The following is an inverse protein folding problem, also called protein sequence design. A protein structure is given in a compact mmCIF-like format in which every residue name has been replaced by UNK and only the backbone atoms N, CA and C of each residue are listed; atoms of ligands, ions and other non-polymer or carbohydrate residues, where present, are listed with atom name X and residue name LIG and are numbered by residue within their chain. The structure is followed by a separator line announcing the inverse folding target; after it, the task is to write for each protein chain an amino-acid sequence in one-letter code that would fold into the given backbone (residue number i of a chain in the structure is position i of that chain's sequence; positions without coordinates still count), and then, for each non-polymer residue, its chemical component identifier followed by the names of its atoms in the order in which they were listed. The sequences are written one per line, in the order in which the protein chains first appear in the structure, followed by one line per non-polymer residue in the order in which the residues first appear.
data_IF_000104160788
#
_entry.id   IF_000104160788
#
_cell.length_a   1.000
_cell.length_b   1.000
_cell.length_c   1.000
_cell.angle_alpha   90.00
_cell.angle_beta   90.00
_cell.angle_gamma   90.00
#
_symmetry.space_group_name_H-M   'P 1'
#
loop_
_entity.id
_entity.type
_entity.pdbx_description
1 polymer ?
#
# COMPACT_ATOMS: atom_id res chain seq x y z
N UNK A 1 5.27 -3.58 9.30
CA UNK A 1 5.76 -2.74 10.44
C UNK A 1 4.94 -1.82 10.16
N UNK A 2 4.39 -0.82 11.07
CA UNK A 2 4.00 0.54 11.16
C UNK A 2 4.93 1.92 11.92
N UNK A 3 5.17 2.71 10.82
CA UNK A 3 5.97 4.01 11.90
C UNK A 3 5.32 5.14 11.87
N UNK A 4 5.01 6.17 12.68
CA UNK A 4 4.67 7.26 12.58
C UNK A 4 6.49 8.19 13.23
N UNK A 5 6.63 9.08 11.80
CA UNK A 5 8.11 9.70 12.02
C UNK A 5 7.43 11.46 12.54
N UNK A 6 7.98 11.57 13.52
CA UNK A 6 8.26 13.18 13.61
C UNK A 6 9.43 13.90 14.28
N UNK A 7 9.33 15.07 13.54
CA UNK A 7 10.49 15.66 13.30
C UNK A 7 10.23 17.05 14.38
N UNK A 8 11.44 16.92 15.23
CA UNK A 8 10.86 17.44 16.39
C UNK A 8 11.96 18.43 17.25
N UNK A 9 11.88 19.46 17.63
CA UNK A 9 12.57 20.41 18.75
C UNK A 9 13.30 19.61 19.87
N UNK A 10 12.60 18.88 20.79
CA UNK A 10 13.09 17.45 21.55
C UNK A 10 11.84 16.92 21.51
N UNK A 11 12.56 15.57 22.16
CA UNK A 11 11.72 14.51 23.13
C UNK A 11 11.95 14.45 24.25
N UNK A 12 11.29 14.34 25.60
CA UNK A 12 11.67 13.75 26.57
C UNK A 12 10.57 12.71 27.16
N UNK A 13 11.55 11.62 27.63
CA UNK A 13 10.98 10.55 28.24
C UNK A 13 11.55 10.22 29.15
N UNK A 14 9.93 9.45 30.22
CA UNK A 14 10.58 8.69 31.72
C UNK A 14 9.34 7.77 31.86
N UNK A 15 10.74 6.60 31.94
CA UNK A 15 10.10 4.92 32.41
C UNK A 15 9.36 5.15 33.55
N UNK A 16 8.30 4.35 33.76
CA UNK A 16 6.94 5.16 35.29
C UNK A 16 6.78 3.47 36.09
N UNK A 17 6.30 2.48 34.86
CA UNK A 17 5.99 1.50 35.08
C UNK A 17 6.01 0.34 34.46
N UNK A 18 6.37 -1.23 34.46
CA UNK A 18 6.96 -2.30 33.85
C UNK A 18 5.32 -2.50 33.33
N UNK A 19 5.13 -2.22 31.82
CA UNK A 19 3.79 -2.91 31.12
C UNK A 19 3.98 -4.47 31.22
N UNK A 20 5.57 -5.01 30.28
CA UNK A 20 5.34 -6.30 30.44
C UNK A 20 6.06 -6.96 31.82
N UNK A 21 5.90 -8.16 32.10
CA UNK A 21 6.76 -8.93 32.63
C UNK A 21 8.13 -9.16 32.52
N UNK A 22 8.28 -9.03 31.08
CA UNK A 22 9.39 -9.32 30.42
C UNK A 22 10.26 -8.37 30.09
N UNK A 23 9.79 -7.02 30.75
CA UNK A 23 10.62 -5.76 30.21
C UNK A 23 11.72 -5.65 30.61
N UNK A 24 13.05 -5.27 29.59
CA UNK A 24 13.93 -4.48 29.83
C UNK A 24 14.33 -4.03 31.46
N UNK A 25 15.32 -4.56 32.07
CA UNK A 25 15.37 -3.70 33.76
C UNK A 25 16.64 -2.58 32.60
N UNK A 26 15.58 -0.96 33.54
CA UNK A 26 16.47 0.19 32.98
C UNK A 26 15.72 0.82 34.39
N UNK A 27 17.03 1.97 34.63
CA UNK A 27 17.22 2.75 35.76
C UNK A 27 15.61 4.21 34.74
N UNK A 28 14.75 4.39 35.98
CA UNK A 28 13.47 5.78 36.09
C UNK A 28 13.99 6.56 35.77
N UNK A 29 15.27 7.09 35.04
CA UNK A 29 15.84 8.21 34.65
C UNK A 29 14.76 8.89 33.29
N UNK A 30 14.80 10.06 33.26
CA UNK A 30 14.43 11.69 32.44
C UNK A 30 15.48 11.13 31.42
N UNK A 31 15.20 10.64 29.80
CA UNK A 31 16.36 10.87 28.73
C UNK A 31 15.67 11.66 27.78
N UNK A 32 16.03 12.19 26.74
CA UNK A 32 15.61 12.85 25.55
C UNK A 32 16.72 12.93 24.82
N UNK A 33 16.24 13.60 23.48
CA UNK A 33 17.27 14.29 22.31
C UNK A 33 16.26 15.44 21.89
N UNK A 34 17.44 16.29 21.85
CA UNK A 34 17.05 17.74 20.70
C UNK A 34 17.14 17.69 19.55
N UNK A 35 16.22 18.28 18.37
CA UNK A 35 16.75 18.40 17.57
C UNK A 35 16.60 17.02 16.64
N UNK A 36 15.47 16.16 16.26
CA UNK A 36 15.95 15.02 16.12
C UNK A 36 14.13 14.05 15.23
N UNK A 37 14.78 13.47 15.09
CA UNK A 37 13.38 12.37 14.31
C UNK A 37 13.06 11.51 14.98
N UNK A 38 11.94 11.48 15.75
CA UNK A 38 11.21 11.21 16.74
C UNK A 38 10.30 9.64 15.88
N UNK A 39 10.95 7.97 16.25
CA UNK A 39 10.43 7.19 15.14
C UNK A 39 9.15 6.35 16.15
N UNK A 40 8.43 6.44 16.30
CA UNK A 40 7.71 6.08 16.90
C UNK A 40 7.07 4.31 15.89
N UNK A 41 7.41 3.24 16.49
CA UNK A 41 7.31 2.21 16.18
C UNK A 41 6.57 0.92 16.68
N UNK A 42 6.12 0.73 15.64
CA UNK A 42 4.93 -0.72 15.77
C UNK A 42 5.55 -1.99 15.00
N UNK A 43 5.52 -2.92 15.61
CA UNK A 43 5.91 -4.11 15.52
C UNK A 43 4.67 -5.19 15.04
N UNK A 44 4.91 -5.83 13.89
CA UNK A 44 3.51 -6.52 13.61
C UNK A 44 3.52 -7.70 13.32
N UNK A 45 2.91 -8.60 13.50
CA UNK A 45 2.40 -9.98 13.48
C UNK A 45 3.09 -10.87 11.91
N UNK A 46 2.94 -10.32 11.09
CA UNK A 46 3.71 -10.38 9.81
C UNK A 46 5.43 -10.07 9.39
N UNK A 47 5.53 -9.76 10.70
CA UNK A 47 7.07 -8.90 10.61
C UNK A 47 7.78 -10.27 11.37
N UNK A 48 7.59 -10.84 11.85
CA UNK A 48 8.17 -12.43 12.48
C UNK A 48 8.55 -13.21 11.64
N UNK A 49 7.86 -13.51 10.12
CA UNK A 49 8.44 -14.08 9.08
C UNK A 49 9.30 -13.62 8.50
N UNK A 50 10.19 -12.43 8.95
CA UNK A 50 11.19 -11.55 7.85
C UNK A 50 11.74 -10.87 9.26
N UNK A 51 12.85 -11.36 9.81
CA UNK A 51 13.00 -10.06 10.89
C UNK A 51 13.92 -9.16 10.50
N UNK A 52 15.06 -10.02 9.43
CA UNK A 52 16.03 -9.16 9.23
C UNK A 52 15.62 -8.33 8.03
N UNK A 53 14.89 -8.52 7.10
CA UNK A 53 13.99 -8.08 5.76
C UNK A 53 13.17 -6.87 6.67
N UNK A 54 12.62 -6.96 7.67
CA UNK A 54 12.06 -5.83 8.46
C UNK A 54 13.23 -4.60 8.89
N UNK A 55 13.92 -5.05 9.53
CA UNK A 55 14.99 -4.45 9.94
C UNK A 55 15.78 -3.66 9.07
N UNK A 56 16.18 -3.79 7.76
CA UNK A 56 16.66 -3.20 6.58
C UNK A 56 15.61 -2.62 5.85
N UNK A 57 14.21 -2.75 5.34
CA UNK A 57 13.43 -1.86 5.01
C UNK A 57 13.09 -0.64 6.28
N UNK A 58 13.06 -0.50 7.41
CA UNK A 58 12.60 0.22 8.19
C UNK A 58 14.15 0.82 8.79
N UNK A 59 15.26 0.88 8.48
CA UNK A 59 16.45 1.81 8.29
C UNK A 59 16.21 2.38 7.10
N UNK A 60 16.08 1.77 5.54
CA UNK A 60 15.92 2.56 4.25
C UNK A 60 14.87 3.52 4.81
N UNK A 61 14.20 3.46 5.67
CA UNK A 61 12.87 4.13 5.70
C UNK A 61 13.37 5.76 6.24
N UNK A 62 13.88 4.91 7.58
CA UNK A 62 14.44 6.26 8.23
C UNK A 62 15.52 7.43 7.43
N UNK A 63 16.43 6.57 7.05
CA UNK A 63 17.25 6.91 6.34
C UNK A 63 16.79 7.67 4.94
N UNK A 64 15.48 7.56 4.60
CA UNK A 64 14.86 8.62 3.30
C UNK A 64 14.39 9.64 4.29
N UNK A 65 13.87 9.44 5.33
CA UNK A 65 12.57 10.48 5.96
C UNK A 65 13.92 11.34 6.29
N UNK A 66 15.02 11.39 7.30
CA UNK A 66 16.21 11.88 7.46
C UNK A 66 16.69 12.57 6.93
N UNK A 67 16.86 12.31 5.41
CA UNK A 67 17.89 13.47 4.28
C UNK A 67 16.67 14.53 3.94
N UNK A 68 15.40 13.79 4.00
CA UNK A 68 14.91 14.78 3.76
C UNK A 68 14.52 16.03 4.98
N UNK A 69 14.36 15.66 6.07
CA UNK A 69 14.03 16.81 7.64
C UNK A 69 15.55 17.32 7.74
N UNK A 70 16.85 16.87 7.25
CA UNK A 70 17.97 16.93 7.33
C UNK A 70 18.54 17.50 8.88
N UNK A 71 18.49 15.82 9.86
CA UNK A 71 18.67 15.83 10.83
C UNK A 71 19.64 14.53 11.17
N UNK A 72 20.64 14.87 12.19
CA UNK A 72 21.56 12.89 12.09
C UNK A 72 21.23 12.60 13.58
N UNK A 73 20.20 13.28 14.13
CA UNK A 73 19.35 12.36 15.32
C UNK A 73 18.32 11.99 15.14
N UNK A 74 17.93 10.61 15.84
CA UNK A 74 17.02 9.58 16.06
C UNK A 74 16.92 9.08 17.59
N UNK A 75 15.35 9.37 17.38
CA UNK A 75 14.70 8.83 18.80
C UNK A 75 14.19 7.60 18.41
N UNK A 76 14.50 5.95 18.46
CA UNK A 76 13.48 5.16 18.51
C UNK A 76 13.01 4.92 19.73
N UNK A 77 11.54 5.14 19.13
CA UNK A 77 10.48 5.22 20.32
C UNK A 77 9.30 3.81 20.45
N UNK A 78 9.53 2.56 20.83
CA UNK A 78 8.33 1.68 20.74
C UNK A 78 7.04 1.92 21.02
N UNK A 79 6.31 2.18 20.58
CA UNK A 79 4.42 2.14 20.95
C UNK A 79 3.88 1.27 19.57
N UNK A 80 3.45 0.55 20.40
CA UNK A 80 2.50 -0.43 19.71
C UNK A 80 0.64 -0.02 19.60
N UNK A 81 0.43 1.33 19.96
CA UNK A 81 -1.19 1.21 19.68
C UNK A 81 -0.69 1.77 18.04
N UNK A 82 -0.25 1.95 17.04
CA UNK A 82 -0.02 2.49 15.96
C UNK A 82 -0.69 1.13 15.22
N UNK A 83 -1.26 -0.16 15.63
CA UNK A 83 -1.10 -1.43 14.71
C UNK A 83 -1.93 -1.93 15.85
N UNK A 84 -2.93 -2.85 15.69
CA UNK A 84 -3.98 -3.66 16.14
C UNK A 84 -3.45 -5.29 15.93
N UNK A 85 -2.10 -5.51 15.31
CA UNK A 85 -1.96 -6.78 15.06
C UNK A 85 0.02 -7.11 15.66
N UNK A 86 0.11 -7.21 16.70
CA UNK A 86 1.27 -6.67 16.95
C UNK A 86 1.84 -8.19 16.98
N UNK A 87 3.59 -7.63 16.63
CA UNK A 87 4.17 -9.13 16.55
C UNK A 87 4.55 -9.29 18.32
N UNK A 88 5.03 -10.74 18.88
CA UNK A 88 5.40 -11.28 19.93
C UNK A 88 6.33 -10.18 20.57
N UNK A 89 6.59 -9.85 21.92
CA UNK A 89 7.30 -8.86 22.22
C UNK A 89 8.66 -9.25 22.16
N UNK A 90 9.47 -10.63 21.97
CA UNK A 90 11.04 -10.97 21.71
C UNK A 90 11.58 -10.20 20.07
N UNK A 91 10.37 -10.71 19.54
CA UNK A 91 11.00 -10.19 17.82
C UNK A 91 10.66 -8.60 17.99
N UNK A 92 9.75 -8.02 18.56
CA UNK A 92 9.67 -6.49 18.73
C UNK A 92 10.88 -6.01 19.01
N UNK A 93 11.53 -6.80 20.66
CA UNK A 93 12.95 -6.00 20.67
C UNK A 93 13.77 -6.39 19.97
N UNK A 94 14.23 -7.22 19.51
CA UNK A 94 14.89 -8.01 18.55
C UNK A 94 15.23 -6.99 17.09
N UNK A 95 13.82 -6.40 16.52
CA UNK A 95 14.04 -5.66 15.38
C UNK A 95 14.45 -4.16 15.72
N UNK A 96 13.82 -3.64 16.85
CA UNK A 96 14.68 -2.58 17.51
C UNK A 96 15.75 -2.54 17.88
N UNK A 97 16.36 -3.54 17.90
CA UNK A 97 17.92 -3.44 18.79
C UNK A 97 18.69 -3.50 17.46
N UNK A 98 18.47 -4.43 16.47
CA UNK A 98 19.45 -4.44 15.24
C UNK A 98 18.77 -3.25 14.46
N UNK A 99 17.88 -2.70 14.46
CA UNK A 99 17.75 -1.43 13.32
C UNK A 99 18.26 -0.25 14.38
N UNK A 100 18.91 -0.38 15.87
CA UNK A 100 19.31 0.38 16.61
C UNK A 100 21.26 0.38 15.95
N UNK A 101 21.50 -0.91 16.49
CA UNK A 101 22.75 -0.58 16.04
C UNK A 101 23.37 -0.47 14.29
N UNK A 102 22.64 -0.78 13.24
CA UNK A 102 22.56 -0.50 12.20
C UNK A 102 22.60 1.45 11.78
N UNK A 103 21.74 1.92 12.79
CA UNK A 103 21.38 3.36 12.42
C UNK A 103 22.57 4.23 13.39
N UNK A 104 23.52 3.57 14.40
CA UNK A 104 24.41 4.12 15.38
C UNK A 104 25.51 4.23 14.12
N UNK A 105 25.74 3.21 12.72
CA UNK A 105 26.83 3.62 11.80
C UNK A 105 27.00 5.12 11.31
N UNK A 106 25.49 5.35 11.20
CA UNK A 106 25.89 7.16 10.80
C UNK A 106 25.59 7.75 11.40
N UNK A 107 24.08 7.74 12.36
CA UNK A 107 23.63 8.53 13.28
C UNK A 107 23.79 8.79 14.58
N UNK A 108 23.37 9.84 15.34
CA UNK A 108 22.76 9.75 16.54
C UNK A 108 21.90 9.17 17.45
N UNK A 109 22.16 7.98 17.89
CA UNK A 109 20.77 7.12 17.83
C UNK A 109 20.45 6.73 19.90
N UNK A 110 19.32 7.24 19.72
CA UNK A 110 18.23 7.05 20.95
C UNK A 110 17.20 5.91 20.91
N UNK A 111 17.35 4.90 21.95
CA UNK A 111 16.10 4.11 22.36
C UNK A 111 15.69 3.95 23.53
N UNK A 112 14.21 4.26 23.21
CA UNK A 112 13.37 4.31 24.32
C UNK A 112 12.99 2.85 24.97
N UNK A 113 12.82 2.42 26.26
CA UNK A 113 12.70 1.15 26.51
C UNK A 113 11.19 0.54 26.38
N UNK A 114 11.90 -0.69 25.79
CA UNK A 114 10.54 -1.45 25.73
C UNK A 114 9.70 -1.70 26.88
N UNK A 115 9.03 -2.54 26.56
CA UNK A 115 7.71 -2.61 27.45
C UNK A 115 7.59 -1.68 28.62
N UNK A 116 8.05 -0.63 28.88
CA UNK A 116 7.42 0.68 29.82
C UNK A 116 6.42 0.99 29.75
N UNK A 117 5.30 1.89 30.10
CA UNK A 117 4.84 2.68 30.34
C UNK A 117 5.98 3.76 30.87
N UNK A 118 5.34 4.87 29.50
CA UNK A 118 6.73 6.17 29.65
C UNK A 118 6.00 7.32 29.67
N UNK A 119 6.27 8.15 30.31
CA UNK A 119 5.84 9.71 30.49
C UNK A 119 6.21 10.14 29.56
N UNK A 120 6.55 10.89 28.70
CA UNK A 120 7.02 11.51 27.26
C UNK A 120 5.96 12.77 26.83
N UNK A 121 7.17 13.70 26.85
CA UNK A 121 7.08 14.95 26.34
C UNK A 121 7.43 15.53 24.84
N UNK A 122 7.27 15.73 24.06
CA UNK A 122 7.38 16.39 22.62
C UNK A 122 6.71 17.89 21.76
N UNK A 123 8.09 18.51 21.00
CA UNK A 123 7.75 19.41 20.45
C UNK A 123 7.86 19.24 19.10
N UNK A 124 7.05 18.74 18.20
CA UNK A 124 6.87 18.58 16.70
C UNK A 124 7.26 20.39 16.02
N UNK A 125 8.27 20.34 14.78
CA UNK A 125 8.32 21.60 14.43
C UNK A 125 7.03 22.24 13.65
N UNK A 126 6.08 21.17 12.97
CA UNK A 126 5.42 21.74 12.59
C UNK A 126 4.97 22.07 10.91
N UNK A 127 6.25 21.74 9.83
CA UNK A 127 6.36 22.13 9.10
C UNK A 127 5.70 20.62 8.14
N UNK A 128 5.73 20.89 6.28
CA UNK A 128 4.75 19.58 6.03
C UNK A 128 5.69 18.49 5.85
N UNK A 129 7.04 18.34 5.95
CA UNK A 129 7.28 17.26 6.19
C UNK A 129 7.72 16.89 7.82
N UNK A 130 7.19 17.69 8.62
CA UNK A 130 7.54 16.89 10.38
C UNK A 130 7.13 16.34 10.43
N UNK A 131 5.77 15.34 9.77
CA UNK A 131 5.12 14.33 10.73
C UNK A 131 4.29 13.39 9.09
N UNK A 132 5.27 12.30 9.19
CA UNK A 132 5.49 11.02 8.14
C UNK A 132 4.45 9.98 8.78
N UNK A 133 4.05 9.19 8.15
CA UNK A 133 3.32 8.12 8.27
C UNK A 133 4.27 6.72 7.51
N UNK A 134 5.04 5.52 7.74
CA UNK A 134 4.86 4.38 6.95
C UNK A 134 4.38 3.65 7.26
N UNK A 135 4.26 2.40 6.21
CA UNK A 135 3.39 1.05 6.46
C UNK A 135 4.50 0.06 5.49
N UNK A 136 4.87 -0.34 5.95
CA UNK A 136 5.87 -1.96 5.38
C UNK A 136 6.21 -3.28 5.52
N UNK A 137 5.80 -4.16 4.63
CA UNK A 137 6.23 -5.38 5.36
C UNK A 137 6.75 -6.55 4.87
N UNK A 138 8.23 -7.34 4.88
CA UNK A 138 8.87 -7.67 5.03
C UNK A 138 8.77 -9.00 3.73
N UNK A 139 7.41 -9.30 3.80
CA UNK A 139 6.94 -10.16 3.38
C UNK A 139 6.77 -9.87 1.99
N UNK A 140 7.31 -9.59 0.68
CA UNK A 140 7.10 -9.22 -0.83
C UNK A 140 7.97 -7.66 -0.52
N UNK A 141 8.72 -8.00 -1.42
CA UNK A 141 9.73 -7.25 -2.06
C UNK A 141 9.52 -7.04 -3.13
N UNK A 142 8.65 -6.21 -3.98
CA UNK A 142 8.31 -5.50 -4.82
C UNK A 142 8.23 -4.18 -4.41
N UNK A 143 9.40 -2.66 -5.04
CA UNK A 143 8.69 -1.81 -4.68
C UNK A 143 7.23 -1.14 -5.63
N UNK A 144 7.20 -0.20 -4.89
CA UNK A 144 5.85 0.99 -5.68
C UNK A 144 4.74 0.50 -5.76
N UNK A 145 3.70 0.97 -5.52
CA UNK A 145 2.57 1.68 -5.77
C UNK A 145 1.07 0.77 -6.03
N UNK A 146 0.89 -0.04 -5.49
CA UNK A 146 -0.50 -0.99 -5.78
C UNK A 146 -0.83 -1.24 -4.29
N UNK A 147 -1.68 -0.10 -4.00
CA UNK A 147 -3.13 -0.82 -3.21
C UNK A 147 -2.95 -1.93 -2.89
N UNK A 148 -2.78 -2.66 -2.45
CA UNK A 148 -3.28 -4.19 -1.72
C UNK A 148 -4.64 -4.25 -1.85
N UNK A 149 -5.22 -4.94 -2.92
CA UNK A 149 -6.42 -5.61 -2.88
C UNK A 149 -6.69 -6.33 -1.85
N UNK A 150 -7.37 -5.83 -0.67
CA UNK A 150 -8.02 -6.82 0.11
C UNK A 150 -7.88 -8.00 -0.38
N UNK A 151 -7.47 -9.54 0.38
CA UNK A 151 -7.32 -10.97 -0.16
C UNK A 151 -9.16 -10.78 -0.13
N UNK A 152 -9.30 -10.93 -1.15
CA UNK A 152 -10.74 -11.14 -1.68
C UNK A 152 -11.61 -12.32 -1.48
N UNK A 153 -12.57 -12.44 -0.26
CA UNK A 153 -13.15 -13.61 -0.08
C UNK A 153 -12.70 -14.76 -0.96
N UNK A 154 -12.33 -16.01 -0.08
CA UNK A 154 -11.76 -17.59 -0.49
C UNK A 154 -12.82 -18.39 -1.35
N UNK A 155 -13.61 -17.89 -1.99
CA UNK A 155 -15.04 -18.18 -2.34
C UNK A 155 -14.76 -18.27 -4.33
N UNK A 156 -13.47 -18.19 -4.97
CA UNK A 156 -13.62 -18.14 -6.05
C UNK A 156 -14.12 -19.19 -7.00
N UNK A 157 -15.31 -19.63 -7.58
CA UNK A 157 -15.96 -20.59 -8.25
C UNK A 157 -16.23 -19.43 -9.78
N UNK A 158 -15.32 -19.97 -10.68
CA UNK A 158 -15.67 -19.18 -11.84
C UNK A 158 -16.10 -20.40 -12.88
N UNK A 159 -17.46 -19.67 -13.73
CA UNK A 159 -17.82 -20.42 -14.89
C UNK A 159 -17.92 -19.78 -16.44
N UNK A 160 -17.23 -20.76 -17.28
CA UNK A 160 -17.57 -20.76 -18.67
C UNK A 160 -18.48 -21.01 -19.30
N UNK A 161 -18.59 -20.15 -19.81
CA UNK A 161 -20.24 -20.22 -20.51
C UNK A 161 -20.24 -20.20 -21.77
N UNK A 162 -20.79 -20.72 -22.96
CA UNK A 162 -20.65 -21.27 -24.13
C UNK A 162 -21.50 -19.65 -24.73
N UNK A 163 -21.39 -19.33 -25.81
CA UNK A 163 -22.37 -18.62 -26.81
C UNK A 163 -23.70 -19.58 -27.06
N UNK A 164 -23.21 -20.54 -26.83
CA UNK A 164 -24.76 -21.92 -26.96
C UNK A 164 -25.42 -22.05 -25.49
N UNK A 165 -24.96 -21.55 -24.62
CA UNK A 165 -25.38 -21.60 -23.40
C UNK A 165 -25.04 -22.84 -22.72
N UNK A 166 -24.07 -23.54 -22.98
CA UNK A 166 -23.37 -24.67 -22.07
C UNK A 166 -22.69 -23.73 -21.17
N UNK A 167 -23.01 -24.43 -19.75
CA UNK A 167 -21.79 -24.06 -18.53
C UNK A 167 -21.05 -25.30 -18.04
N UNK A 168 -19.50 -24.50 -17.91
CA UNK A 168 -18.48 -25.24 -17.41
C UNK A 168 -17.71 -24.61 -16.33
N UNK A 169 -17.98 -25.52 -15.28
CA UNK A 169 -17.14 -25.06 -13.53
C UNK A 169 -15.85 -25.31 -14.11
N UNK A 170 -14.45 -24.29 -13.67
CA UNK A 170 -13.41 -23.91 -13.63
C UNK A 170 -12.71 -23.85 -12.35
N UNK A 171 -11.67 -24.91 -12.20
CA UNK A 171 -11.07 -24.43 -10.98
C UNK A 171 -9.33 -23.83 -11.02
N UNK A 172 -8.69 -23.68 -10.48
CA UNK A 172 -7.32 -23.50 -10.58
C UNK A 172 -6.29 -24.42 -11.05
N UNK A 173 -6.80 -25.36 -11.02
CA UNK A 173 -6.27 -27.07 -11.21
C UNK A 173 -6.85 -27.29 -12.67
N UNK A 174 -8.28 -27.21 -12.76
CA UNK A 174 -8.26 -27.26 -13.93
C UNK A 174 -9.39 -27.25 -14.98
N UNK A 175 -8.62 -25.70 -15.00
CA UNK A 175 -9.33 -24.97 -15.90
C UNK A 175 -8.68 -24.67 -17.41
N UNK A 176 -7.54 -25.94 -17.78
CA UNK A 176 -6.74 -26.03 -18.78
C UNK A 176 -7.53 -26.89 -19.51
N UNK A 177 -8.33 -27.94 -18.96
CA UNK A 177 -8.84 -28.95 -19.76
C UNK A 177 -10.36 -28.75 -19.85
N UNK A 178 -11.28 -27.24 -19.92
CA UNK A 178 -12.38 -26.82 -20.33
C UNK A 178 -12.83 -27.53 -21.55
N UNK A 179 -13.93 -27.91 -21.97
CA UNK A 179 -14.07 -28.39 -23.02
C UNK A 179 -14.41 -27.56 -24.27
N UNK A 180 -14.62 -25.95 -23.04
CA UNK A 180 -15.12 -25.18 -24.41
C UNK A 180 -13.61 -24.62 -25.12
N UNK A 181 -12.16 -24.97 -25.22
CA UNK A 181 -11.49 -24.51 -25.40
C UNK A 181 -11.13 -25.56 -26.56
N UNK A 182 -12.10 -26.45 -26.94
CA UNK A 182 -11.81 -27.12 -28.22
C UNK A 182 -12.11 -26.68 -28.98
N UNK A 183 -12.94 -25.73 -29.34
CA UNK A 183 -13.86 -24.52 -29.98
C UNK A 183 -12.25 -23.77 -30.84
N UNK A 184 -12.69 -23.74 -32.30
CA UNK A 184 -11.60 -23.07 -33.00
C UNK A 184 -11.90 -21.47 -32.97
N UNK A 185 -13.46 -20.79 -32.63
CA UNK A 185 -13.55 -19.77 -32.41
C UNK A 185 -12.71 -18.30 -32.17
N UNK A 186 -12.16 -17.75 -32.60
CA UNK A 186 -11.35 -16.35 -31.94
C UNK A 186 -11.72 -15.86 -30.64
N UNK A 187 -13.23 -16.28 -30.31
CA UNK A 187 -13.84 -15.18 -29.10
C UNK A 187 -13.39 -16.60 -27.61
N UNK A 188 -13.24 -18.00 -28.31
CA UNK A 188 -12.93 -18.80 -27.11
C UNK A 188 -11.01 -19.03 -26.84
N UNK A 189 -10.34 -18.28 -28.29
CA UNK A 189 -9.28 -18.09 -27.93
C UNK A 189 -8.93 -16.57 -27.08
N UNK A 190 -9.65 -15.68 -27.03
CA UNK A 190 -9.68 -14.30 -26.14
C UNK A 190 -9.99 -14.79 -24.53
N UNK A 191 -11.04 -15.58 -24.80
CA UNK A 191 -11.95 -15.98 -23.15
C UNK A 191 -10.43 -16.98 -22.66
N UNK A 192 -10.16 -18.13 -23.29
CA UNK A 192 -8.65 -18.41 -22.96
C UNK A 192 -7.91 -17.26 -22.41
N UNK A 193 -7.25 -16.49 -22.79
CA UNK A 193 -6.12 -15.48 -22.29
C UNK A 193 -6.69 -14.75 -21.16
N UNK A 194 -8.11 -14.49 -21.11
CA UNK A 194 -8.97 -14.06 -19.95
C UNK A 194 -8.88 -14.81 -19.10
N UNK A 195 -9.37 -15.39 -18.89
CA UNK A 195 -9.07 -16.95 -17.71
C UNK A 195 -8.03 -17.37 -17.44
N UNK A 196 -6.90 -17.67 -18.21
CA UNK A 196 -5.54 -17.66 -17.62
C UNK A 196 -4.93 -16.66 -16.97
N UNK A 197 -4.82 -15.14 -17.63
CA UNK A 197 -4.68 -14.04 -16.48
C UNK A 197 -5.05 -13.95 -15.26
N UNK A 198 -6.68 -14.22 -15.24
CA UNK A 198 -7.33 -14.04 -14.30
C UNK A 198 -6.84 -14.96 -12.61
N UNK A 199 -6.93 -16.76 -13.52
CA UNK A 199 -6.56 -17.54 -12.42
C UNK A 199 -4.82 -18.08 -12.17
N UNK A 200 -4.14 -17.41 -13.36
CA UNK A 200 -2.70 -18.16 -13.13
C UNK A 200 -1.55 -16.69 -12.64
N UNK A 201 -2.37 -15.22 -12.59
CA UNK A 201 -1.94 -14.47 -12.51
C UNK A 201 -1.38 -13.87 -13.62
N UNK A 202 -0.79 -12.53 -13.77
CA UNK A 202 0.56 -11.56 -14.88
C UNK A 202 1.48 -12.31 -14.42
N UNK A 203 2.33 -12.91 -14.97
CA UNK A 203 3.52 -12.83 -15.13
C UNK A 203 4.47 -11.25 -14.75
N UNK A 204 4.73 -10.66 -13.75
CA UNK A 204 5.29 -9.56 -14.03
C UNK A 204 6.15 -9.30 -15.27
N UNK A 205 5.63 -8.76 -15.89
CA UNK A 205 6.49 -8.12 -17.25
C UNK A 205 6.85 -6.55 -16.73
N UNK A 206 7.90 -5.92 -17.36
CA UNK A 206 8.29 -4.67 -17.83
C UNK A 206 6.72 -3.68 -18.22
N UNK A 207 6.51 -2.66 -17.65
CA UNK A 207 5.88 -1.88 -18.46
C UNK A 207 4.66 -2.46 -19.72
N UNK A 208 3.77 -2.41 -19.79
CA UNK A 208 3.07 -2.44 -21.15
C UNK A 208 3.64 -1.99 -22.43
N UNK A 209 4.06 -2.48 -23.33
CA UNK A 209 4.28 -1.74 -24.26
C UNK A 209 3.17 -0.47 -24.86
N UNK A 210 2.10 -1.10 -24.95
CA UNK A 210 1.13 0.11 -25.20
C UNK A 210 1.19 1.18 -24.49
N UNK A 211 1.85 1.16 -23.40
CA UNK A 211 1.84 2.40 -22.53
C UNK A 211 2.59 3.58 -23.16
N UNK A 212 3.93 3.00 -23.94
CA UNK A 212 4.75 3.79 -25.06
C UNK A 212 3.77 4.17 -26.00
N UNK A 213 2.82 3.38 -27.10
CA UNK A 213 2.43 3.61 -28.07
C UNK A 213 1.21 4.32 -27.83
N UNK A 214 0.78 4.02 -26.86
CA UNK A 214 -0.32 5.70 -26.35
C UNK A 214 -0.12 6.83 -26.24
N UNK A 215 1.38 7.32 -25.64
CA UNK A 215 2.48 8.72 -25.95
C UNK A 215 2.36 8.45 -26.68
N UNK A 216 3.06 7.92 -27.81
CA UNK A 216 3.56 8.12 -29.03
C UNK A 216 2.73 8.69 -29.96
N UNK A 217 1.12 8.39 -29.72
CA UNK A 217 0.12 8.22 -30.65
C UNK A 217 -0.43 9.46 -29.95
N UNK A 218 -0.08 10.38 -29.10
CA UNK A 218 -1.02 11.10 -28.19
C UNK A 218 -2.57 10.80 -27.94
N UNK A 219 -2.52 9.58 -27.33
CA UNK A 219 -3.99 9.40 -26.70
C UNK A 219 -4.34 9.62 -25.53
N UNK A 220 -3.18 8.67 -24.76
CA UNK A 220 -3.61 9.17 -23.16
C UNK A 220 -2.10 9.16 -22.28
N UNK A 221 -1.78 9.28 -21.38
CA UNK A 221 -0.51 9.85 -20.31
C UNK A 221 -1.30 9.43 -18.71
N UNK A 222 0.00 9.14 -18.29
CA UNK A 222 -0.38 9.10 -16.85
C UNK A 222 0.19 10.51 -15.69
N UNK A 223 -0.48 11.16 -14.92
CA UNK A 223 -0.55 12.12 -14.36
C UNK A 223 -0.48 12.20 -13.12
N UNK A 224 1.33 12.12 -12.47
CA UNK A 224 1.96 11.93 -11.19
C UNK A 224 0.87 12.75 -10.42
N UNK A 225 0.75 13.77 -10.74
CA UNK A 225 -0.08 14.44 -9.48
C UNK A 225 -1.67 14.26 -9.20
N UNK A 226 -2.14 13.26 -9.91
CA UNK A 226 -3.87 13.25 -10.27
C UNK A 226 -3.54 11.50 -9.52
N UNK A 227 -4.68 11.29 -9.07
CA UNK A 227 -5.36 10.02 -8.39
C UNK A 227 -5.03 8.93 -9.29
N UNK A 228 -4.83 7.37 -8.95
CA UNK A 228 -4.63 6.51 -9.24
C UNK A 228 -6.18 6.29 -10.47
N UNK A 229 -6.13 6.03 -11.86
CA UNK A 229 -7.02 5.72 -12.70
C UNK A 229 -7.43 7.09 -13.48
N UNK A 230 -7.11 8.53 -12.86
CA UNK A 230 -6.99 9.55 -13.55
C UNK A 230 -5.97 9.93 -15.22
N UNK A 231 -6.46 9.80 -16.17
CA UNK A 231 -5.45 9.77 -17.57
C UNK A 231 -5.34 11.25 -18.37
N UNK A 232 -4.21 11.84 -18.00
CA UNK A 232 -3.92 12.67 -19.27
C UNK A 232 -4.47 12.32 -20.09
N UNK A 233 -6.04 13.05 -21.23
CA UNK A 233 -6.33 12.82 -22.18
C UNK A 233 -5.80 13.82 -23.52
N UNK A 234 -4.84 13.40 -24.45
CA UNK A 234 -4.62 14.55 -25.27
C UNK A 234 -5.61 14.73 -26.52
N UNK A 235 -5.23 15.42 -27.29
CA UNK A 235 -6.38 16.00 -28.72
C UNK A 235 -6.63 14.62 -29.20
N UNK A 236 -5.96 13.83 -29.44
CA UNK A 236 -6.14 12.58 -30.51
C UNK A 236 -6.93 11.97 -30.00
N UNK A 237 -6.86 11.48 -28.57
CA UNK A 237 -7.45 10.41 -27.39
C UNK A 237 -8.84 11.08 -27.12
N UNK A 238 -8.87 12.63 -27.57
CA UNK A 238 -10.16 13.42 -26.82
C UNK A 238 -11.20 13.08 -27.97
N UNK A 239 -10.67 13.24 -29.27
CA UNK A 239 -11.76 12.82 -30.39
C UNK A 239 -12.03 11.45 -30.72
N UNK A 240 -11.16 10.47 -30.40
CA UNK A 240 -11.43 9.18 -30.31
C UNK A 240 -11.98 8.87 -29.11
N UNK A 241 -12.05 9.34 -28.39
CA UNK A 241 -13.43 8.82 -27.44
C UNK A 241 -14.41 9.39 -27.18
N UNK A 242 -14.62 10.79 -27.82
CA UNK A 242 -16.20 11.58 -27.74
C UNK A 242 -16.61 11.05 -29.41
N UNK A 243 -15.60 10.52 -29.98
CA UNK A 243 -16.40 10.02 -31.04
C UNK A 243 -17.10 8.64 -30.98
N UNK A 244 -16.62 7.88 -30.34
CA UNK A 244 -17.04 6.22 -29.32
C UNK A 244 -17.93 6.40 -28.76
N UNK A 245 -17.73 7.52 -27.73
CA UNK A 245 -19.01 7.90 -27.08
C UNK A 245 -20.19 8.18 -27.73
N UNK A 246 -20.46 9.13 -28.71
CA UNK A 246 -21.29 9.68 -29.87
C UNK A 246 -22.01 8.31 -30.12
N UNK A 247 -21.18 7.95 -31.22
CA UNK A 247 -21.44 6.39 -31.94
C UNK A 247 -22.20 5.16 -30.80
N UNK A 248 -21.58 5.61 -29.56
CA UNK A 248 -22.39 4.16 -28.78
C UNK A 248 -23.84 5.12 -28.15
N UNK A 249 -23.43 6.24 -27.69
CA UNK A 249 -25.26 7.11 -27.66
C UNK A 249 -26.17 6.87 -28.25
N UNK A 250 -25.66 7.25 -29.93
CA UNK A 250 -27.01 7.16 -30.98
C UNK A 250 -27.20 6.31 -31.43
N UNK A 251 -26.33 5.25 -31.67
CA UNK A 251 -26.36 3.77 -32.45
C UNK A 251 -26.80 2.38 -31.84
N UNK A 252 -26.48 2.69 -30.35
CA UNK A 252 -26.97 1.15 -29.32
C UNK A 252 -27.94 2.24 -28.56
N UNK A 253 -27.12 2.84 -27.45
CA UNK A 253 -28.03 3.05 -25.84
C UNK A 253 -29.66 3.72 -26.13
N UNK A 254 -29.41 4.62 -27.16
CA UNK A 254 -31.00 5.22 -27.15
C UNK A 254 -31.78 4.40 -27.83
N UNK A 255 -31.31 3.59 -28.68
CA UNK A 255 -32.09 2.38 -29.31
C UNK A 255 -32.56 1.30 -28.40
N UNK A 256 -31.46 1.20 -27.38
CA UNK A 256 -32.51 0.18 -26.52
C UNK A 256 -33.12 1.20 -25.03
N UNK A 257 -33.57 2.32 -25.49
CA UNK A 257 -34.46 3.46 -24.10
C UNK A 257 -33.80 3.36 -23.17
N UNK A 258 -32.81 3.42 -23.50
CA UNK A 258 -31.33 4.13 -22.12
C UNK A 258 -31.48 5.90 -22.29
N UNK A 259 -30.80 6.42 -21.62
CA UNK A 259 -31.12 7.58 -21.40
C UNK A 259 -29.28 8.30 -20.79
N UNK A 260 -29.10 9.39 -21.30
CA UNK A 260 -27.50 9.98 -20.77
C UNK A 260 -27.77 10.30 -19.19
N UNK A 261 -26.87 10.15 -18.10
CA UNK A 261 -26.84 10.67 -17.08
C UNK A 261 -25.56 11.43 -16.84
N UNK A 262 -26.10 12.20 -16.07
CA UNK A 262 -25.05 13.20 -15.42
C UNK A 262 -24.48 13.28 -14.23
N UNK A 263 -23.53 12.48 -13.82
CA UNK A 263 -23.73 12.92 -12.24
C UNK A 263 -21.97 13.65 -11.84
N UNK A 264 -22.33 14.01 -10.53
CA UNK A 264 -21.46 14.65 -10.39
C UNK A 264 -19.61 13.82 -9.84
N UNK A 265 -18.90 14.47 -9.92
CA UNK A 265 -17.19 14.09 -10.27
C UNK A 265 -17.07 14.14 -8.99
N UNK A 266 -17.44 14.97 -8.27
CA UNK A 266 -17.10 14.99 -6.80
C UNK A 266 -18.11 14.85 -5.59
N UNK A 267 -18.11 13.97 -4.64
CA UNK A 267 -18.90 13.70 -3.76
C UNK A 267 -18.38 13.86 -2.53
N UNK A 268 -19.22 14.47 -1.42
CA UNK A 268 -19.03 15.14 0.17
C UNK A 268 -18.57 13.51 0.86
N UNK A 269 -17.23 13.74 0.59
CA UNK A 269 -16.58 12.48 1.75
C UNK A 269 -16.92 12.38 3.36
N UNK A 270 -18.03 13.27 3.75
CA UNK A 270 -18.66 13.10 5.19
C UNK A 270 -20.17 12.48 4.65
N UNK A 271 -20.41 12.16 3.50
CA UNK A 271 -21.89 11.37 3.40
C UNK A 271 -21.34 10.10 3.54
N UNK A 272 -22.40 9.77 4.80
CA UNK A 272 -22.44 7.92 5.11
C UNK A 272 -22.44 6.81 3.83
N UNK A 273 -23.12 6.82 3.01
CA UNK A 273 -22.88 5.97 1.48
C UNK A 273 -21.65 5.85 1.05
N UNK A 274 -20.68 7.20 0.84
CA UNK A 274 -19.78 7.36 0.18
C UNK A 274 -18.64 7.22 1.06
N UNK A 275 -18.86 7.22 2.58
CA UNK A 275 -18.08 6.89 3.18
C UNK A 275 -17.96 4.81 3.07
N UNK A 276 -18.84 4.20 3.50
CA UNK A 276 -19.09 3.37 3.07
C UNK A 276 -18.80 2.41 2.12
N UNK A 277 -18.62 3.11 0.20
CA UNK A 277 -18.54 2.86 -0.68
C UNK A 277 -16.92 2.89 -1.16
N UNK A 278 -16.48 3.84 -0.33
CA UNK A 278 -15.46 4.05 -0.45
C UNK A 278 -13.69 3.03 0.56
N UNK A 279 -14.42 2.88 1.70
CA UNK A 279 -13.66 2.04 2.70
C UNK A 279 -13.74 0.53 2.61
#
# INVERSE_FOLDING_TARGET
MRILAIHSDYINFEPTKKALKSAEDVEKKKEGMKDCLVVFSSVEKVDEKNVDGTVAKLVDEIKNIIKQVKTNRIVLYPYAHLSSELANPKTAVEVLEKAEKLLKEDFEVLRAPFGWYKKFEIKCKGHPLAELSREFTAVNSKPTGEKERKEGSEFNKFFLISSKGDVEEITEKDWKNAKLWKSKEQRVGMLHHFVRNEIAGNIAKAAPKHVELMRKLELYDYVPESDVGNLRCYPNGALIFDLLKDYTLYNSALKLGCMKLYNPLMFDPEDKIIQELVS
#
